data_IF_037746328503
#
_entry.id   IF_037746328503
#
_cell.length_a   1.000
_cell.length_b   1.000
_cell.length_c   1.000
_cell.angle_alpha   90.00
_cell.angle_beta   90.00
_cell.angle_gamma   90.00
#
_symmetry.space_group_name_H-M   'P 1'
#
loop_
_entity.id
_entity.type
_entity.pdbx_description
1 polymer ?
#
# COMPACT_ATOMS: atom_id res chain seq x y z
N UNK A 1 28.86 -20.11 29.16
CA UNK A 1 27.06 -20.33 29.45
C UNK A 1 26.59 -18.71 28.41
N UNK A 2 25.46 -19.31 27.37
CA UNK A 2 26.05 -18.38 25.88
C UNK A 2 25.00 -17.40 25.74
N UNK A 3 25.22 -16.01 25.53
CA UNK A 3 24.27 -15.17 25.30
C UNK A 3 24.06 -15.00 24.12
N UNK A 4 24.09 -16.48 23.60
CA UNK A 4 23.34 -16.02 21.90
C UNK A 4 22.05 -16.84 21.39
N UNK A 5 20.93 -17.30 22.53
CA UNK A 5 20.10 -17.76 22.51
C UNK A 5 18.58 -16.58 21.96
N UNK A 6 18.98 -15.33 22.48
CA UNK A 6 17.75 -14.08 22.03
C UNK A 6 17.56 -13.70 20.86
N UNK A 7 19.34 -13.15 20.29
CA UNK A 7 19.23 -12.99 19.00
C UNK A 7 18.75 -13.81 17.86
N UNK A 8 19.07 -14.96 18.17
CA UNK A 8 18.34 -15.87 17.50
C UNK A 8 16.91 -16.36 17.18
N UNK A 9 16.33 -15.59 18.38
CA UNK A 9 14.84 -16.10 18.16
C UNK A 9 14.30 -15.03 17.58
N UNK A 10 14.74 -13.58 17.25
CA UNK A 10 14.39 -12.25 16.50
C UNK A 10 14.40 -12.44 14.94
N UNK A 11 15.69 -13.46 14.94
CA UNK A 11 16.19 -13.34 13.45
C UNK A 11 15.68 -14.61 12.91
N UNK A 12 14.85 -15.48 13.56
CA UNK A 12 13.90 -16.68 12.90
C UNK A 12 12.34 -16.08 12.82
N UNK A 13 11.70 -14.87 13.66
CA UNK A 13 10.85 -14.38 13.30
C UNK A 13 10.60 -13.66 12.08
N UNK A 14 11.51 -13.05 11.47
CA UNK A 14 11.68 -12.44 10.46
C UNK A 14 12.10 -13.19 8.72
N UNK A 15 11.98 -14.23 9.03
CA UNK A 15 12.45 -15.38 8.13
C UNK A 15 11.22 -16.66 7.58
N UNK A 16 9.96 -16.59 7.98
CA UNK A 16 9.08 -17.58 7.54
C UNK A 16 8.27 -16.70 6.83
N UNK A 17 8.68 -15.76 5.94
CA UNK A 17 7.41 -15.34 4.58
C UNK A 17 7.42 -16.62 3.35
N UNK A 18 6.36 -16.97 3.67
CA UNK A 18 5.04 -18.01 2.19
C UNK A 18 3.75 -16.97 2.63
N UNK A 19 3.00 -16.70 3.64
CA UNK A 19 2.08 -16.05 3.68
C UNK A 19 1.91 -14.81 4.14
N UNK A 20 2.69 -14.04 4.74
CA UNK A 20 2.82 -12.64 5.03
C UNK A 20 3.16 -11.39 3.77
N UNK A 21 3.13 -11.45 2.84
CA UNK A 21 2.68 -10.23 2.06
C UNK A 21 2.02 -9.46 2.15
N UNK A 22 0.81 -10.12 2.11
CA UNK A 22 -0.76 -9.53 1.80
C UNK A 22 -0.10 -8.79 3.12
N UNK A 23 -0.25 -9.05 4.37
CA UNK A 23 -0.67 -8.19 5.63
C UNK A 23 0.33 -7.12 5.73
N UNK A 24 1.70 -7.42 5.28
CA UNK A 24 2.75 -6.62 5.48
C UNK A 24 2.88 -5.02 4.24
N UNK A 25 1.80 -5.24 3.01
CA UNK A 25 1.89 -4.40 2.20
C UNK A 25 1.05 -3.57 2.88
N UNK A 26 -0.16 -3.73 3.54
CA UNK A 26 -1.31 -3.40 3.81
C UNK A 26 -1.16 -2.08 4.96
N UNK A 27 -0.28 -2.78 6.07
CA UNK A 27 0.17 -1.95 7.42
C UNK A 27 1.05 -1.07 6.67
N UNK A 28 2.10 -1.26 5.73
CA UNK A 28 2.65 -0.37 5.39
C UNK A 28 2.77 0.54 4.82
N UNK A 29 1.28 0.25 3.87
CA UNK A 29 0.59 1.53 3.55
C UNK A 29 0.27 2.05 4.04
N UNK A 30 -0.33 2.04 5.02
CA UNK A 30 -1.85 2.31 6.00
C UNK A 30 -0.61 3.83 7.16
N UNK A 31 0.41 3.59 7.08
CA UNK A 31 1.43 4.71 7.53
C UNK A 31 1.65 6.07 6.45
N UNK A 32 1.86 5.76 5.31
CA UNK A 32 2.06 6.45 4.21
C UNK A 32 1.15 8.01 3.93
N UNK A 33 1.97 8.81 3.85
CA UNK A 33 1.87 9.95 3.89
C UNK A 33 1.27 10.24 2.52
N UNK A 34 0.81 11.49 2.42
CA UNK A 34 -0.09 12.37 0.84
C UNK A 34 1.03 12.01 -0.24
N UNK A 35 2.09 12.43 0.27
CA UNK A 35 2.92 12.86 -0.61
C UNK A 35 4.06 11.16 -1.19
N UNK A 36 3.88 10.60 -0.36
CA UNK A 36 4.26 8.92 -0.50
C UNK A 36 3.31 8.30 -1.42
N UNK A 37 1.89 8.44 -1.29
CA UNK A 37 0.61 7.79 -1.88
C UNK A 37 0.83 8.68 -3.07
N UNK A 38 1.17 9.98 -3.38
CA UNK A 38 1.61 10.14 -4.83
C UNK A 38 2.84 9.61 -5.66
N UNK A 39 3.52 9.09 -5.00
CA UNK A 39 4.47 8.65 -5.42
C UNK A 39 4.49 7.00 -6.47
N UNK A 40 3.33 6.53 -5.21
CA UNK A 40 2.84 5.48 -5.29
C UNK A 40 1.74 5.59 -6.87
N UNK A 41 0.81 6.44 -6.77
CA UNK A 41 0.20 7.04 -8.42
C UNK A 41 1.08 6.84 -9.30
N UNK A 42 2.41 7.44 -9.08
CA UNK A 42 3.32 8.16 -10.12
C UNK A 42 3.97 6.78 -10.82
N UNK A 43 4.26 5.81 -9.67
CA UNK A 43 4.86 4.46 -10.33
C UNK A 43 3.58 3.58 -10.78
N UNK A 44 1.96 3.85 -10.68
CA UNK A 44 1.61 2.81 -11.49
C UNK A 44 1.02 3.70 -12.50
N UNK A 45 1.24 4.68 -12.76
CA UNK A 45 1.24 5.47 -14.28
C UNK A 45 -0.51 6.20 -14.07
N UNK A 46 -0.52 6.12 -12.80
CA UNK A 46 -2.01 7.36 -12.28
C UNK A 46 -1.94 8.50 -12.00
N UNK A 47 -0.25 9.17 -12.22
CA UNK A 47 0.11 10.53 -12.38
C UNK A 47 -1.22 11.36 -11.96
N UNK A 48 -2.20 11.22 -13.22
CA UNK A 48 -3.29 12.08 -13.49
C UNK A 48 -4.03 12.34 -11.84
N UNK A 49 -4.29 11.65 -11.35
CA UNK A 49 -4.83 11.31 -9.80
C UNK A 49 -4.25 12.04 -8.73
N UNK A 50 -2.82 12.78 -8.59
CA UNK A 50 -1.96 12.92 -7.89
C UNK A 50 -2.43 14.36 -6.87
N UNK A 51 -2.71 15.38 -7.73
CA UNK A 51 -3.65 15.61 -7.23
C UNK A 51 -5.04 16.42 -6.61
N UNK A 52 -5.69 14.95 -7.21
CA UNK A 52 -7.07 15.06 -6.20
C UNK A 52 -7.12 14.36 -5.13
N UNK A 53 -5.62 13.02 -5.04
CA UNK A 53 -5.93 12.42 -4.09
C UNK A 53 -5.42 13.62 -2.80
N UNK A 54 -4.30 14.32 -3.11
CA UNK A 54 -3.94 15.59 -2.09
C UNK A 54 -4.69 16.45 -1.78
N UNK A 55 -5.85 16.95 -2.99
CA UNK A 55 -6.96 18.21 -2.48
C UNK A 55 -7.68 17.76 -1.56
N UNK A 56 -7.99 16.38 -1.78
CA UNK A 56 -8.99 15.58 -0.70
C UNK A 56 -8.20 14.80 0.40
N UNK A 57 -7.15 15.19 0.71
CA UNK A 57 -6.48 14.76 1.85
C UNK A 57 -6.39 12.70 1.82
N UNK A 58 -5.95 12.65 0.80
CA UNK A 58 -5.86 11.14 0.65
C UNK A 58 -4.57 10.36 1.47
N UNK A 59 -4.35 10.35 2.72
CA UNK A 59 -3.06 9.47 3.24
C UNK A 59 -3.29 7.93 2.58
N UNK A 60 -2.46 7.06 3.49
CA UNK A 60 -2.51 5.90 3.16
C UNK A 60 -3.53 5.44 4.43
N UNK A 61 -3.96 6.40 5.83
CA UNK A 61 -4.83 5.64 6.37
C UNK A 61 -5.99 5.41 6.17
N UNK A 62 -6.62 6.72 5.15
CA UNK A 62 -7.92 6.94 4.47
C UNK A 62 -7.95 6.57 3.13
N UNK A 63 -6.83 5.65 2.49
CA UNK A 63 -6.68 5.10 1.49
C UNK A 63 -7.05 3.28 1.66
N UNK A 64 -6.50 3.10 2.72
CA UNK A 64 -6.68 2.15 3.22
C UNK A 64 -8.22 1.24 4.04
N UNK A 65 -8.74 2.69 4.27
CA UNK A 65 -10.55 2.85 4.34
C UNK A 65 -11.51 2.97 3.07
N UNK A 66 -11.16 3.38 1.88
CA UNK A 66 -11.79 3.37 0.44
C UNK A 66 -11.55 2.19 -0.17
N UNK A 67 -12.98 1.60 0.07
CA UNK A 67 -12.74 0.16 -1.32
C UNK A 67 -12.76 1.02 -3.01
N UNK A 68 -12.82 -0.30 -3.65
CA UNK A 68 -13.09 0.19 -5.13
C UNK A 68 -13.69 0.88 -5.90
N UNK A 69 -15.08 0.87 -5.17
CA UNK A 69 -16.63 1.82 -5.22
C UNK A 69 -16.25 3.35 -5.14
N UNK A 70 -15.24 3.56 -4.24
CA UNK A 70 -15.26 4.95 -3.51
C UNK A 70 -14.02 5.64 -4.22
N UNK A 71 -13.38 4.61 -4.63
CA UNK A 71 -12.03 5.32 -5.70
C UNK A 71 -12.79 6.16 -7.17
N UNK A 72 -13.73 5.29 -7.55
CA UNK A 72 -14.22 5.42 -8.95
C UNK A 72 -15.55 6.61 -8.88
N UNK A 73 -16.15 6.58 -7.66
CA UNK A 73 -17.46 7.52 -7.02
C UNK A 73 -16.78 8.84 -6.68
N UNK A 74 -15.77 8.85 -5.77
CA UNK A 74 -15.44 9.89 -4.52
C UNK A 74 -14.32 10.60 -5.32
N UNK A 75 -13.49 9.66 -5.89
CA UNK A 75 -11.75 9.95 -6.52
C UNK A 75 -11.88 10.32 -8.35
N UNK A 76 -13.48 9.66 -8.72
CA UNK A 76 -13.00 10.04 -9.91
C UNK A 76 -12.57 8.71 -10.96
N UNK A 77 -11.99 7.60 -10.61
CA UNK A 77 -10.88 6.96 -11.11
C UNK A 77 -11.96 6.01 -12.16
N UNK A 78 -10.88 5.65 -13.15
CA UNK A 78 -11.75 4.89 -14.00
C UNK A 78 -11.50 3.49 -13.11
N UNK A 79 -12.83 2.50 -13.58
CA UNK A 79 -12.79 1.12 -12.72
C UNK A 79 -11.32 0.64 -13.03
N UNK A 80 -10.62 0.53 -14.18
CA UNK A 80 -9.08 0.04 -14.49
C UNK A 80 -8.25 0.36 -13.58
N UNK A 81 -8.48 1.71 -13.61
CA UNK A 81 -7.47 2.24 -12.92
C UNK A 81 -7.59 2.11 -11.09
N UNK A 82 -8.39 2.08 -10.68
CA UNK A 82 -8.82 1.65 -9.38
C UNK A 82 -8.70 0.46 -8.68
N UNK A 83 -8.74 -0.79 -9.70
CA UNK A 83 -8.41 -2.05 -9.87
C UNK A 83 -7.04 -2.33 -9.64
N UNK A 84 -6.13 -1.26 -9.99
CA UNK A 84 -4.85 -1.41 -10.81
C UNK A 84 -4.11 -0.66 -8.84
N UNK A 85 -4.54 0.37 -8.81
CA UNK A 85 -4.38 0.56 -6.91
C UNK A 85 -4.37 -0.06 -6.03
N UNK A 86 -5.90 -1.08 -6.14
CA UNK A 86 -6.76 -2.27 -5.02
C UNK A 86 -5.01 -3.22 -5.34
N UNK A 87 -4.70 -3.61 -6.49
CA UNK A 87 -3.92 -4.75 -6.76
C UNK A 87 -2.95 -4.54 -6.01
N UNK A 88 -2.14 -3.59 -6.31
CA UNK A 88 -1.13 -2.80 -5.75
C UNK A 88 -1.37 -2.79 -3.85
N UNK A 89 -2.36 -2.13 -3.92
CA UNK A 89 -2.33 -2.30 -2.04
C UNK A 89 -2.45 -3.69 -1.42
N UNK A 90 -3.26 -4.23 -2.27
CA UNK A 90 -3.49 -6.19 -1.59
C UNK A 90 -2.20 -6.81 -2.21
N UNK A 91 -1.13 -6.76 -2.68
CA UNK A 91 -0.39 -7.79 -3.19
C UNK A 91 0.82 -6.81 -4.02
N UNK A 92 1.24 -5.70 -3.76
CA UNK A 92 2.42 -4.93 -4.23
C UNK A 92 2.48 -5.06 -5.63
N UNK A 93 1.35 -5.16 -6.23
CA UNK A 93 1.47 -5.51 -8.12
C UNK A 93 1.55 -4.39 -8.67
N UNK A 94 2.66 -4.57 -9.30
CA UNK A 94 3.51 -3.32 -10.30
C UNK A 94 2.81 -3.96 -11.61
N UNK A 95 2.37 -3.09 -12.70
CA UNK A 95 2.20 -4.02 -13.89
C UNK A 95 3.55 -3.67 -14.84
N UNK A 96 3.99 -4.43 -15.91
CA UNK A 96 5.07 -4.37 -16.56
C UNK A 96 4.74 -4.12 -17.93
#
# INVERSE_FOLDING_TARGET
>A
MSAVTHSSYLMTQILNTDQDTKSTNMERIKTLTINEIGDILRLLKLDEYVETFKDNQVDGAILMSLDSDDLVNELGMKKLQATRLFMYMSEGHIPK
#
